data_IF_028027541017
#
_entry.id   IF_028027541017
#
_cell.length_a   1.000
_cell.length_b   1.000
_cell.length_c   1.000
_cell.angle_alpha   90.00
_cell.angle_beta   90.00
_cell.angle_gamma   90.00
#
_symmetry.space_group_name_H-M   'P 1'
#
loop_
_entity.id
_entity.type
_entity.pdbx_description
1 polymer ?
#
# COMPACT_ATOMS: atom_id res chain seq x y z
N UNK A 1 33.73 -9.67 44.65
CA UNK A 1 32.20 -10.36 44.06
C UNK A 1 31.27 -9.55 44.02
N UNK A 2 31.08 -8.39 44.56
CA UNK A 2 29.91 -7.48 44.78
C UNK A 2 30.24 -6.53 42.99
N UNK A 3 31.02 -6.12 42.85
CA UNK A 3 31.64 -5.48 41.19
C UNK A 3 30.75 -5.91 40.06
N UNK A 4 30.59 -7.19 40.06
CA UNK A 4 29.98 -8.27 38.85
C UNK A 4 28.66 -7.95 38.64
N UNK A 5 27.95 -7.86 40.19
CA UNK A 5 26.45 -8.29 40.37
C UNK A 5 25.59 -6.47 40.14
N UNK A 6 26.60 -5.69 40.23
CA UNK A 6 26.15 -4.50 40.10
C UNK A 6 26.45 -3.68 38.34
N UNK A 7 26.93 -4.42 37.82
CA UNK A 7 27.61 -4.27 36.37
C UNK A 7 26.22 -5.33 35.51
N UNK A 8 25.85 -6.59 36.21
CA UNK A 8 24.94 -7.11 35.12
C UNK A 8 23.63 -6.41 35.47
N UNK A 9 23.16 -5.72 36.96
CA UNK A 9 21.93 -4.97 37.37
C UNK A 9 21.67 -4.02 36.41
N UNK A 10 22.89 -3.31 36.37
CA UNK A 10 22.88 -2.21 35.18
C UNK A 10 22.58 -2.24 33.56
N UNK A 11 22.99 -3.43 33.32
CA UNK A 11 23.36 -3.87 31.62
C UNK A 11 21.74 -4.38 31.66
N UNK A 12 20.94 -4.84 32.45
CA UNK A 12 19.78 -5.61 32.63
C UNK A 12 18.68 -4.02 32.41
N UNK A 13 19.03 -3.09 33.35
CA UNK A 13 18.10 -1.87 32.62
C UNK A 13 18.35 -1.02 32.03
N UNK A 14 19.60 -0.92 31.32
CA UNK A 14 20.06 -0.65 30.45
C UNK A 14 18.94 -1.32 29.14
N UNK A 15 19.51 -3.13 28.72
CA UNK A 15 18.27 -3.07 27.70
C UNK A 15 16.72 -3.50 28.32
N UNK A 16 16.56 -3.33 29.29
CA UNK A 16 15.01 -3.02 29.65
C UNK A 16 14.24 -1.38 29.20
N UNK A 17 15.41 -0.14 29.67
CA UNK A 17 14.68 0.81 29.35
C UNK A 17 15.08 0.43 27.66
N UNK A 18 15.75 0.34 27.14
CA UNK A 18 15.65 0.15 25.22
C UNK A 18 14.65 -0.88 24.46
N UNK A 19 14.52 -1.96 25.34
CA UNK A 19 13.20 -2.47 24.77
C UNK A 19 11.57 -1.68 25.21
N UNK A 20 11.53 -1.17 26.17
CA UNK A 20 10.37 -0.38 26.48
C UNK A 20 10.41 0.98 26.08
N UNK A 21 11.41 1.48 25.62
CA UNK A 21 11.51 2.67 24.47
C UNK A 21 11.20 2.06 23.03
N UNK A 22 11.19 1.07 22.49
CA UNK A 22 11.26 0.01 21.28
C UNK A 22 9.46 0.05 21.03
N UNK A 23 9.44 -0.56 22.24
CA UNK A 23 7.92 -0.73 22.00
C UNK A 23 6.80 0.70 22.31
N UNK A 24 7.28 1.77 22.82
CA UNK A 24 6.59 2.54 22.63
C UNK A 24 6.32 3.11 21.85
N UNK A 25 7.85 3.31 21.05
CA UNK A 25 7.96 3.81 19.38
C UNK A 25 7.33 3.20 18.74
N UNK A 26 6.83 1.79 18.38
CA UNK A 26 6.51 1.25 17.78
C UNK A 26 4.92 1.10 18.11
N UNK A 27 4.35 1.18 19.20
CA UNK A 27 3.02 1.50 19.39
C UNK A 27 2.26 2.78 19.02
N UNK A 28 3.04 4.07 19.27
CA UNK A 28 3.17 5.04 18.79
C UNK A 28 2.83 5.17 17.06
N UNK A 29 3.59 4.83 16.43
CA UNK A 29 3.86 4.79 15.09
C UNK A 29 2.80 3.99 14.20
N UNK A 30 2.50 2.43 15.30
CA UNK A 30 1.06 2.23 14.51
C UNK A 30 -0.12 2.70 14.57
N UNK A 31 -0.30 4.15 16.08
CA UNK A 31 -1.58 4.32 15.59
C UNK A 31 -1.29 5.87 15.20
N UNK A 32 -0.22 6.28 14.36
CA UNK A 32 0.05 7.25 13.41
C UNK A 32 -0.19 6.85 12.23
N UNK A 33 -0.21 5.33 11.85
CA UNK A 33 -0.34 4.75 10.69
C UNK A 33 -2.38 4.34 10.55
N UNK A 34 -2.23 4.05 11.92
CA UNK A 34 -4.12 3.90 12.29
C UNK A 34 -5.17 5.12 11.65
N UNK A 35 -4.37 6.32 12.38
CA UNK A 35 -5.12 7.96 11.75
C UNK A 35 -4.68 7.85 10.34
N UNK A 36 -4.06 7.58 9.54
CA UNK A 36 -3.58 8.31 8.59
C UNK A 36 -4.65 6.92 7.77
N UNK A 37 -4.92 5.78 8.07
CA UNK A 37 -5.91 5.14 7.12
C UNK A 37 -7.37 5.27 7.52
N UNK A 38 -7.49 5.31 8.37
CA UNK A 38 -9.27 6.01 8.75
C UNK A 38 -9.44 7.43 8.11
N UNK A 39 -8.09 7.94 7.94
CA UNK A 39 -8.55 9.45 7.17
C UNK A 39 -8.46 9.11 5.67
N UNK A 40 -7.69 8.42 4.79
CA UNK A 40 -7.91 8.46 4.01
C UNK A 40 -9.38 7.26 3.62
N UNK A 41 -9.64 6.70 4.42
CA UNK A 41 -10.94 5.96 4.30
C UNK A 41 -12.43 6.67 4.13
N UNK A 42 -12.00 7.90 5.42
CA UNK A 42 -13.19 8.31 5.52
C UNK A 42 -13.20 9.71 4.13
N UNK A 43 -12.22 10.09 3.78
CA UNK A 43 -11.86 10.85 2.37
C UNK A 43 -12.12 10.17 0.94
N UNK A 44 -12.13 8.98 1.46
CA UNK A 44 -12.62 7.89 -0.37
C UNK A 44 -13.83 8.07 -0.22
N UNK A 45 -14.69 7.94 0.97
CA UNK A 45 -15.82 8.05 0.93
C UNK A 45 -16.80 9.14 0.50
N UNK A 46 -16.21 10.65 0.80
CA UNK A 46 -16.39 11.62 0.25
C UNK A 46 -16.85 11.97 -1.55
N UNK A 47 -15.85 10.98 -1.96
CA UNK A 47 -15.69 10.94 -3.16
C UNK A 47 -16.68 10.47 -3.75
N UNK A 48 -17.63 11.11 -5.23
CA UNK A 48 -18.85 11.32 -5.41
C UNK A 48 -18.75 9.64 -6.95
N UNK A 49 -17.56 10.11 -7.61
CA UNK A 49 -17.19 8.98 -8.56
C UNK A 49 -15.77 8.97 -8.65
N UNK A 50 -15.63 7.65 -9.85
CA UNK A 50 -14.15 7.08 -10.04
C UNK A 50 -13.25 8.12 -10.26
N UNK A 51 -13.70 8.67 -11.51
CA UNK A 51 -12.62 9.80 -11.63
C UNK A 51 -12.01 10.84 -10.08
N UNK A 52 -12.50 10.83 -9.81
CA UNK A 52 -12.85 11.84 -8.29
C UNK A 52 -11.72 11.25 -7.41
N UNK A 53 -12.39 10.04 -6.99
CA UNK A 53 -11.25 9.05 -6.34
C UNK A 53 -9.88 8.99 -6.76
N UNK A 54 -9.84 8.58 -8.11
CA UNK A 54 -8.38 8.19 -8.94
C UNK A 54 -7.47 9.41 -8.97
N UNK A 55 -8.25 10.91 -9.22
CA UNK A 55 -7.17 12.18 -9.29
C UNK A 55 -6.75 12.47 -7.76
N UNK A 56 -7.47 11.89 -6.76
CA UNK A 56 -7.40 12.22 -5.63
C UNK A 56 -6.19 10.96 -4.95
N UNK A 57 -5.71 9.91 -5.56
CA UNK A 57 -4.76 9.24 -5.30
C UNK A 57 -3.25 9.55 -4.50
N UNK A 58 -2.88 10.37 -5.95
CA UNK A 58 -1.42 11.15 -6.04
C UNK A 58 -1.32 12.45 -5.44
N UNK A 59 -2.12 12.83 -4.89
CA UNK A 59 -2.48 13.91 -4.18
C UNK A 59 -2.60 13.69 -2.94
N UNK A 60 -4.41 14.30 -2.63
CA UNK A 60 -4.70 14.00 -1.13
C UNK A 60 -4.40 12.57 -0.52
N UNK A 61 -4.64 11.79 -0.77
CA UNK A 61 -4.30 10.36 -0.13
C UNK A 61 -2.83 10.08 0.31
N UNK A 62 -2.05 10.24 -0.96
CA UNK A 62 -0.27 10.39 -0.91
C UNK A 62 0.04 11.21 0.37
N UNK A 63 -0.69 12.62 0.43
CA UNK A 63 -0.69 13.20 1.44
C UNK A 63 -0.74 12.65 3.14
N UNK A 64 -1.64 12.00 2.79
CA UNK A 64 -2.41 11.93 4.34
C UNK A 64 -1.56 10.43 4.38
N UNK A 65 -1.22 9.40 3.62
CA UNK A 65 -0.26 8.14 4.28
C UNK A 65 0.89 8.73 3.88
N UNK A 66 1.70 9.80 3.77
CA UNK A 66 2.87 10.32 3.51
C UNK A 66 3.64 9.37 2.59
N UNK A 67 3.32 9.19 1.67
CA UNK A 67 3.95 8.44 0.55
C UNK A 67 4.45 9.24 -0.71
N UNK A 68 4.87 8.61 -1.68
CA UNK A 68 5.15 9.14 -2.66
C UNK A 68 5.00 9.14 -4.06
N UNK A 69 4.43 8.03 -4.16
CA UNK A 69 3.62 7.85 -5.04
C UNK A 69 1.87 6.77 -5.29
N UNK A 70 0.94 6.65 -5.08
CA UNK A 70 -0.34 5.65 -5.44
C UNK A 70 -0.60 5.86 -7.17
N UNK A 71 -0.53 4.33 -7.52
CA UNK A 71 -0.91 3.88 -8.66
C UNK A 71 -2.14 2.75 -8.41
N UNK A 72 -3.53 2.86 -8.85
CA UNK A 72 -3.94 1.91 -9.24
C UNK A 72 -4.21 1.40 -10.72
N UNK A 73 -3.74 0.12 -10.68
CA UNK A 73 -3.76 -1.05 -11.52
C UNK A 73 -5.11 -1.86 -11.45
N UNK A 74 -5.52 -1.88 -12.96
CA UNK A 74 -6.52 -2.97 -13.41
C UNK A 74 -6.14 -3.73 -14.42
N UNK A 75 -6.60 -4.83 -13.80
CA UNK A 75 -6.26 -5.85 -15.74
C UNK A 75 -7.48 -5.56 -16.57
N UNK A 76 -7.04 -5.82 -18.00
CA UNK A 76 -7.95 -6.00 -19.10
C UNK A 76 -8.78 -6.35 -19.35
N UNK A 77 -10.66 -6.73 -18.86
CA UNK A 77 -11.54 -7.34 -19.67
C UNK A 77 -12.29 -6.68 -20.35
N UNK A 78 -13.11 -7.20 -21.31
CA UNK A 78 -14.16 -6.70 -21.36
C UNK A 78 -15.05 -5.27 -21.28
N UNK A 79 -15.44 -5.84 -19.80
CA UNK A 79 -16.16 -5.12 -18.89
C UNK A 79 -15.25 -3.26 -18.42
N UNK A 80 -14.07 -3.58 -18.44
CA UNK A 80 -13.43 -2.48 -18.08
C UNK A 80 -13.04 -1.64 -19.04
N UNK A 81 -13.03 -2.20 -20.81
CA UNK A 81 -12.16 -1.51 -21.60
C UNK A 81 -13.63 -0.71 -22.03
N UNK A 82 -15.29 -1.16 -21.78
CA UNK A 82 -16.15 0.02 -21.90
C UNK A 82 -16.48 1.06 -20.98
N UNK A 83 -15.78 0.80 -19.62
CA UNK A 83 -15.89 1.81 -18.90
C UNK A 83 -15.08 2.88 -19.08
N UNK A 84 -13.49 2.26 -19.36
CA UNK A 84 -12.76 3.14 -19.42
C UNK A 84 -12.79 4.16 -20.76
N UNK A 85 -13.38 3.70 -21.73
CA UNK A 85 -13.61 4.33 -23.36
C UNK A 85 -14.30 5.43 -22.82
N UNK A 86 -15.17 5.31 -21.79
CA UNK A 86 -16.10 6.87 -20.91
C UNK A 86 -14.85 7.63 -20.32
N UNK A 87 -13.82 6.97 -20.07
CA UNK A 87 -13.20 7.52 -18.51
C UNK A 87 -12.25 7.80 -19.89
N UNK A 88 -12.04 7.81 -21.30
CA UNK A 88 -11.19 8.74 -21.73
C UNK A 88 -10.15 9.97 -21.23
N UNK A 89 -10.72 10.72 -20.38
CA UNK A 89 -10.24 11.83 -19.56
C UNK A 89 -9.64 11.77 -18.16
N UNK A 90 -9.03 10.22 -17.94
CA UNK A 90 -9.10 9.49 -16.45
C UNK A 90 -7.02 10.21 -16.58
N UNK A 91 -6.24 11.03 -16.16
CA UNK A 91 -5.47 11.34 -16.15
C UNK A 91 -4.79 9.57 -15.63
N UNK A 92 -3.37 9.88 -15.22
CA UNK A 92 -2.72 9.04 -14.20
C UNK A 92 -2.54 9.50 -12.79
N UNK A 93 -3.42 8.60 -11.72
CA UNK A 93 -2.53 7.34 -11.71
C UNK A 93 -3.33 5.96 -11.63
N UNK A 94 -4.10 6.03 -12.81
CA UNK A 94 -5.18 4.98 -13.22
C UNK A 94 -4.14 3.95 -14.72
N UNK A 95 -3.47 3.11 -14.19
CA UNK A 95 -3.09 2.10 -15.65
C UNK A 95 -3.72 0.94 -15.68
N UNK A 96 -3.90 0.42 -17.24
CA UNK A 96 -4.39 -0.76 -17.57
C UNK A 96 -3.46 -1.46 -18.18
N UNK A 97 -3.34 -2.69 -17.25
CA UNK A 97 -2.68 -4.07 -17.73
C UNK A 97 -3.39 -5.36 -18.43
N UNK A 98 -2.29 -5.82 -19.09
CA UNK A 98 -2.66 -7.47 -19.66
C UNK A 98 -3.29 -7.71 -18.39
N UNK A 99 -4.22 -9.47 -18.62
CA UNK A 99 -4.26 -10.22 -17.41
C UNK A 99 -3.17 -10.82 -17.02
N UNK A 100 -3.39 -11.05 -16.10
CA UNK A 100 -2.07 -11.99 -14.91
C UNK A 100 -0.87 -10.74 -14.75
N UNK A 101 -0.59 -9.82 -14.96
CA UNK A 101 0.03 -8.81 -14.57
C UNK A 101 0.31 -8.86 -13.22
N UNK A 102 -0.66 -8.50 -12.54
CA UNK A 102 -0.98 -8.22 -10.99
C UNK A 102 -0.36 -9.12 -10.26
N UNK A 103 -0.84 -10.81 -10.55
CA UNK A 103 -0.21 -11.56 -9.94
C UNK A 103 1.32 -11.98 -10.40
N UNK A 104 1.71 -11.88 -11.74
CA UNK A 104 3.14 -11.63 -11.92
C UNK A 104 4.02 -10.63 -11.27
N UNK A 105 3.38 -9.23 -10.97
CA UNK A 105 4.14 -8.55 -10.31
C UNK A 105 4.37 -8.60 -8.94
N UNK A 106 3.48 -8.98 -8.09
CA UNK A 106 3.20 -9.39 -6.76
C UNK A 106 3.87 -10.72 -6.12
N UNK A 107 3.95 -11.82 -7.07
CA UNK A 107 4.71 -12.89 -6.64
C UNK A 107 6.28 -12.76 -7.53
N UNK A 108 6.64 -11.95 -8.05
CA UNK A 108 8.06 -12.09 -9.16
C UNK A 108 8.33 -12.79 -9.88
N UNK A 109 7.44 -13.65 -10.53
CA UNK A 109 7.60 -14.88 -10.95
C UNK A 109 7.69 -16.29 -10.41
N UNK A 110 7.31 -16.04 -8.62
CA UNK A 110 7.42 -16.98 -7.94
C UNK A 110 6.06 -18.07 -8.14
N UNK A 111 6.10 -19.04 -7.85
CA UNK A 111 4.67 -20.45 -8.22
C UNK A 111 3.98 -20.29 -7.06
N UNK A 112 4.48 -19.40 -5.75
CA UNK A 112 3.59 -19.57 -4.78
C UNK A 112 2.02 -18.82 -4.75
N UNK A 113 1.21 -19.30 -4.24
CA UNK A 113 0.41 -18.28 -3.52
C UNK A 113 0.21 -17.23 -3.38
N UNK A 114 -0.40 -15.83 -3.69
CA UNK A 114 0.47 -14.80 -3.45
C UNK A 114 -0.60 -14.35 -2.76
N UNK A 115 0.32 -13.99 -1.74
CA UNK A 115 0.16 -12.72 -0.51
C UNK A 115 -0.87 -11.55 -1.15
N UNK A 116 -2.40 -11.02 -0.44
CA UNK A 116 -3.31 -10.39 -0.90
C UNK A 116 -2.31 -9.02 -0.96
N UNK A 117 -1.40 -9.19 -0.09
CA UNK A 117 -0.47 -7.48 0.48
C UNK A 117 0.46 -8.05 0.29
N UNK A 118 1.64 -7.13 -0.10
CA UNK A 118 3.24 -7.55 0.28
C UNK A 118 3.60 -5.91 0.26
N UNK A 119 4.61 -6.13 1.33
CA UNK A 119 5.55 -4.74 1.61
C UNK A 119 7.05 -5.32 1.75
N UNK A 120 7.62 -4.66 0.54
CA UNK A 120 8.91 -4.87 0.32
C UNK A 120 9.95 -3.81 -0.07
N UNK A 121 10.93 -3.69 -0.19
CA UNK A 121 12.00 -2.84 -0.97
C UNK A 121 11.50 -2.91 -2.60
N UNK A 122 11.47 -1.69 -3.42
CA UNK A 122 10.93 -1.73 -4.61
C UNK A 122 11.90 -2.60 -5.65
N UNK A 123 11.16 -3.68 -6.56
CA UNK A 123 11.61 -4.64 -7.30
C UNK A 123 12.05 -4.08 -7.96
N UNK A 124 13.43 -4.65 -9.03
CA UNK A 124 13.75 -4.70 -10.20
C UNK A 124 12.52 -4.56 -11.30
N UNK A 125 12.17 -3.59 -12.09
CA UNK A 125 11.04 -4.13 -13.42
C UNK A 125 9.81 -3.06 -12.59
N UNK A 126 10.20 -2.56 -11.31
CA UNK A 126 9.00 -1.63 -11.09
C UNK A 126 8.84 -0.35 -11.95
N UNK A 127 9.80 0.03 -12.79
CA UNK A 127 9.34 0.78 -13.75
C UNK A 127 8.17 0.68 -14.62
N UNK A 128 7.87 -0.45 -14.82
CA UNK A 128 6.58 -0.86 -15.37
C UNK A 128 5.81 -0.35 -14.45
N UNK A 129 5.21 -0.03 -13.51
CA UNK A 129 4.39 0.19 -12.47
C UNK A 129 4.58 1.75 -12.72
N UNK A 130 5.79 2.65 -11.58
CA UNK A 130 5.97 3.68 -11.30
C UNK A 130 6.86 4.45 -12.82
N UNK A 131 6.75 3.97 -13.53
CA UNK A 131 7.81 4.91 -14.60
C UNK A 131 9.15 5.24 -14.28
N UNK A 132 9.55 6.72 -14.61
CA UNK A 132 10.77 7.64 -14.04
C UNK A 132 10.59 7.41 -12.20
N UNK A 133 9.87 7.66 -11.99
CA UNK A 133 9.98 7.78 -10.42
C UNK A 133 10.35 6.36 -10.07
N UNK A 134 10.71 5.61 -10.63
CA UNK A 134 10.76 4.22 -9.88
C UNK A 134 12.37 4.08 -9.35
N UNK A 135 13.16 5.29 -10.28
CA UNK A 135 14.41 5.36 -9.84
C UNK A 135 14.57 5.69 -8.60
N UNK A 136 13.72 6.63 -7.86
CA UNK A 136 14.15 6.96 -6.87
C UNK A 136 13.35 6.37 -5.39
N UNK A 137 12.46 5.98 -5.90
CA UNK A 137 11.47 4.68 -5.03
C UNK A 137 12.39 3.46 -4.38
N UNK A 138 12.44 3.47 -3.03
CA UNK A 138 13.15 2.70 -2.14
C UNK A 138 12.69 1.49 -1.57
N UNK A 139 11.09 1.34 -1.27
CA UNK A 139 10.02 0.65 -0.57
C UNK A 139 8.75 0.36 -1.32
N UNK A 140 8.12 -0.27 -1.30
CA UNK A 140 6.37 -0.08 -1.85
C UNK A 140 5.99 -1.31 -1.12
N UNK A 141 3.98 -1.17 -1.09
CA UNK A 141 3.47 -1.59 -0.20
C UNK A 141 2.37 -2.36 -1.44
N UNK A 142 2.20 -3.12 -1.99
CA UNK A 142 1.02 -3.31 -3.01
C UNK A 142 -0.09 -3.83 -2.30
N UNK A 143 -1.45 -3.46 -2.42
CA UNK A 143 -2.54 -4.68 -2.40
C UNK A 143 -3.27 -5.16 -3.41
N UNK A 144 -3.27 -6.19 -3.59
CA UNK A 144 -4.10 -7.25 -4.19
C UNK A 144 -5.70 -6.93 -4.55
N UNK A 145 -6.70 -6.00 -5.56
CA UNK A 145 -7.98 -5.64 -5.59
C UNK A 145 -8.79 -6.68 -6.01
N UNK A 146 -9.67 -7.25 -5.40
CA UNK A 146 -11.17 -7.84 -6.48
C UNK A 146 -12.60 -7.21 -6.23
N UNK A 147 -12.23 -6.52 -7.59
CA UNK A 147 -13.53 -5.36 -7.69
C UNK A 147 -14.23 -6.22 -8.30
N UNK A 148 -15.90 -5.47 -8.18
CA UNK A 148 -16.89 -6.13 -8.76
C UNK A 148 -17.57 -7.59 -8.97
N UNK A 149 -18.37 -7.62 -9.22
CA UNK A 149 -19.22 -9.30 -9.60
C UNK A 149 -18.35 -9.83 -10.88
N UNK A 150 -17.26 -9.47 -11.60
CA UNK A 150 -16.88 -9.84 -12.29
C UNK A 150 -15.45 -10.52 -12.16
N UNK A 151 -15.00 -10.26 -10.70
CA UNK A 151 -13.73 -10.20 -10.28
C UNK A 151 -12.64 -9.70 -10.93
N UNK A 152 -12.60 -8.45 -11.23
CA UNK A 152 -11.79 -7.87 -12.38
C UNK A 152 -10.66 -7.38 -10.97
N UNK A 153 -9.76 -7.98 -11.66
CA UNK A 153 -8.50 -8.24 -10.51
C UNK A 153 -7.75 -6.84 -10.70
N UNK A 154 -7.30 -6.04 -9.78
CA UNK A 154 -6.71 -4.82 -9.93
C UNK A 154 -5.76 -4.83 -8.70
N UNK A 155 -4.67 -3.78 -9.09
CA UNK A 155 -3.73 -3.43 -7.79
C UNK A 155 -3.72 -2.29 -7.65
N UNK A 156 -3.53 -1.92 -5.76
CA UNK A 156 -3.10 -0.76 -5.44
C UNK A 156 -2.13 -0.96 -5.19
N UNK A 157 -0.94 0.15 -5.46
CA UNK A 157 0.78 0.19 -5.36
C UNK A 157 1.09 1.50 -4.83
N UNK A 158 1.33 1.30 -3.45
CA UNK A 158 1.92 2.72 -3.19
C UNK A 158 3.37 2.32 -2.77
N UNK A 159 3.82 3.39 -3.06
CA UNK A 159 5.47 3.87 -2.71
C UNK A 159 6.46 4.84 -2.34
N UNK A 160 7.19 4.75 -1.30
CA UNK A 160 8.09 5.84 -1.33
C UNK A 160 9.78 5.49 -1.28
N UNK A 161 10.09 6.97 -1.05
CA UNK A 161 11.58 7.19 -1.13
C UNK A 161 12.09 6.77 0.14
N UNK A 162 11.34 6.35 0.85
CA UNK A 162 11.53 5.94 2.60
C UNK A 162 11.56 3.93 2.36
N UNK A 163 13.33 3.95 2.69
CA UNK A 163 13.60 2.96 2.69
C UNK A 163 12.63 2.01 4.00
N UNK A 164 12.61 2.18 5.05
CA UNK A 164 11.77 1.34 6.28
C UNK A 164 10.43 1.95 6.18
N UNK A 165 9.61 3.06 4.85
CA UNK A 165 7.95 3.13 5.05
C UNK A 165 7.12 1.79 4.63
N UNK A 166 8.19 1.03 4.03
CA UNK A 166 6.92 -0.78 3.88
C UNK A 166 8.40 -1.69 3.85
N UNK A 167 7.78 -2.27 5.14
CA UNK A 167 8.92 -3.25 5.68
C UNK A 167 7.79 -4.76 5.68
N UNK A 168 8.44 -5.77 5.47
CA UNK A 168 7.64 -7.50 5.51
C UNK A 168 7.53 -7.49 6.88
N UNK A 169 7.93 -6.77 7.84
CA UNK A 169 7.64 -7.03 9.35
C UNK A 169 6.43 -5.92 9.68
N UNK A 170 6.38 -5.23 8.74
CA UNK A 170 4.66 -4.17 9.63
C UNK A 170 3.66 -5.18 9.43
N UNK A 171 2.66 -5.40 10.39
CA UNK A 171 1.18 -5.45 10.25
C UNK A 171 0.40 -5.41 9.27
N UNK A 172 -0.10 -6.10 8.73
CA UNK A 172 -0.90 -5.59 7.10
C UNK A 172 -2.58 -5.51 7.41
N UNK A 173 -2.89 -5.38 8.74
CA UNK A 173 -4.36 -5.47 9.05
C UNK A 173 -5.04 -4.17 8.55
N UNK A 174 -4.29 -2.74 8.89
CA UNK A 174 -4.62 -1.74 8.51
C UNK A 174 -4.73 -1.45 6.68
N UNK A 175 -3.63 -2.18 6.08
CA UNK A 175 -4.17 -2.08 4.35
C UNK A 175 -4.83 -2.66 3.98
N UNK A 176 -4.98 -4.02 4.63
CA UNK A 176 -6.26 -5.06 4.45
C UNK A 176 -7.59 -3.64 4.34
N UNK A 177 -7.40 -4.04 5.94
CA UNK A 177 -8.74 -3.01 5.61
C UNK A 177 -9.05 -1.48 5.04
N UNK A 178 -8.04 -0.90 4.71
CA UNK A 178 -7.66 0.36 3.26
C UNK A 178 -8.41 -0.45 2.26
N UNK A 179 -8.04 -2.00 1.72
CA UNK A 179 -8.19 -2.15 0.07
C UNK A 179 -9.50 -2.48 0.18
N UNK A 180 -10.02 -3.15 1.06
CA UNK A 180 -11.55 -3.90 1.51
C UNK A 180 -12.51 -2.46 0.76
N UNK A 181 -12.25 -1.21 1.88
CA UNK A 181 -12.77 -0.58 1.73
C UNK A 181 -13.32 0.27 -0.03
N UNK A 182 -11.63 0.29 -0.49
CA UNK A 182 -11.43 0.62 -1.96
C UNK A 182 -12.23 -0.40 -2.76
N UNK A 183 -12.07 -1.41 -2.41
CA UNK A 183 -12.68 -2.52 -3.26
C UNK A 183 -14.25 -2.69 -3.43
N UNK A 184 -14.91 -1.89 -2.37
CA UNK A 184 -16.12 -1.68 -2.46
C UNK A 184 -16.58 -0.36 -3.18
N UNK A 185 -16.10 0.65 -2.64
CA UNK A 185 -16.27 1.70 -3.37
C UNK A 185 -15.97 2.19 -4.74
N UNK A 186 -14.81 0.93 -5.23
CA UNK A 186 -14.54 1.08 -7.24
C UNK A 186 -15.75 0.06 -7.07
N UNK A 187 -16.01 -0.97 -6.76
CA UNK A 187 -17.10 -2.08 -7.60
C UNK A 187 -18.45 -1.01 -7.44
N UNK A 188 -18.99 -0.12 -6.85
CA UNK A 188 -19.73 0.29 -6.34
C UNK A 188 -19.93 1.55 -7.52
N UNK A 189 -19.13 2.01 -8.11
CA UNK A 189 -18.99 3.18 -9.38
C UNK A 189 -18.78 2.02 -10.62
N UNK A 190 -18.12 0.84 -10.38
CA UNK A 190 -18.18 0.37 -12.02
C UNK A 190 -18.72 -0.82 -12.28
N UNK A 191 -19.69 -0.94 -11.41
CA UNK A 191 -21.39 -2.03 -11.77
C UNK A 191 -22.30 -0.60 -12.27
#
# INVERSE_FOLDING_TARGET
>A
RLVGSEMCIRDRLKKLKRSNQQVIATAYENLVGMKQVHQVVLKSLEKNNFNEFVANLNTEFCQILKVDCIKLILEKNSSIESIVKHAEQVSPPLDLFPLNFVTTYISQGKEKDTDEIVLRPTPKGSEQVYGELSKNLKSEGCIKLKIGSEKIIGMLAMASKEKEKFTAQQGVELLKFMGSVFERRISHWLN
#
